data_IF_065262168901
#
_entry.id   IF_065262168901
#
_cell.length_a   1.000
_cell.length_b   1.000
_cell.length_c   1.000
_cell.angle_alpha   90.00
_cell.angle_beta   90.00
_cell.angle_gamma   90.00
#
_symmetry.space_group_name_H-M   'P 1'
#
loop_
_entity.id
_entity.type
_entity.pdbx_description
1 polymer ?
#
# COMPACT_ATOMS: atom_id res chain seq x y z
N UNK A 1 -11.69 1.34 -2.92
CA UNK A 1 -11.30 0.72 -2.76
C UNK A 1 -11.16 -0.29 -1.31
N UNK A 2 -11.09 -1.83 -1.52
CA UNK A 2 -11.02 -2.70 -0.51
C UNK A 2 -9.69 -3.46 -0.27
N UNK A 3 -9.07 -2.95 0.84
CA UNK A 3 -8.00 -4.17 1.10
C UNK A 3 -7.90 -4.71 1.97
N UNK A 4 -7.56 -6.90 2.00
CA UNK A 4 -7.04 -6.97 2.83
C UNK A 4 -5.86 -7.28 3.10
N UNK A 5 -4.99 -8.15 4.42
CA UNK A 5 -3.30 -8.57 4.57
C UNK A 5 -3.07 -9.12 3.62
N UNK A 6 -2.13 -8.65 3.08
CA UNK A 6 -1.23 -10.14 2.65
C UNK A 6 -0.06 -10.84 3.21
N UNK A 7 -1.44 -12.21 3.68
CA UNK A 7 -0.81 -12.83 4.29
C UNK A 7 0.30 -14.17 3.46
N UNK A 8 0.89 -14.95 4.29
CA UNK A 8 1.81 -15.81 3.73
C UNK A 8 1.79 -17.57 4.45
N UNK A 9 2.34 -18.20 3.00
CA UNK A 9 2.51 -19.56 3.41
C UNK A 9 3.68 -19.98 3.51
N UNK A 10 4.29 -21.12 3.71
CA UNK A 10 5.55 -21.66 4.11
C UNK A 10 6.48 -20.94 5.38
N UNK A 11 5.53 -20.31 6.60
CA UNK A 11 6.70 -19.68 7.77
C UNK A 11 6.82 -20.60 8.56
N UNK A 12 8.81 -20.68 8.34
CA UNK A 12 9.23 -21.47 9.22
C UNK A 12 10.62 -20.89 10.49
N UNK A 13 11.14 -21.39 10.93
CA UNK A 13 12.28 -20.94 12.41
C UNK A 13 12.99 -19.34 11.04
N UNK A 14 13.87 -19.95 10.08
CA UNK A 14 14.18 -19.17 9.27
C UNK A 14 13.68 -17.95 8.45
N UNK A 15 12.31 -17.70 8.16
CA UNK A 15 11.30 -16.68 7.66
C UNK A 15 10.63 -15.90 8.32
N UNK A 16 10.62 -16.45 9.85
CA UNK A 16 9.60 -16.15 10.87
C UNK A 16 9.53 -14.53 11.21
N UNK A 17 10.56 -14.15 11.49
CA UNK A 17 11.27 -12.36 11.74
C UNK A 17 10.33 -11.73 10.59
N UNK A 18 10.75 -12.08 8.97
CA UNK A 18 9.95 -11.24 8.30
C UNK A 18 8.18 -11.73 7.97
N UNK A 19 7.81 -12.91 8.58
CA UNK A 19 6.65 -13.21 8.52
C UNK A 19 6.16 -11.45 9.23
N UNK A 20 6.63 -11.95 10.66
CA UNK A 20 5.29 -10.96 11.59
C UNK A 20 6.12 -9.06 11.16
N UNK A 21 7.39 -8.97 10.83
CA UNK A 21 7.33 -7.62 9.60
C UNK A 21 6.70 -7.09 9.12
N UNK A 22 5.99 -8.50 8.20
CA UNK A 22 5.28 -8.48 7.12
C UNK A 22 3.75 -7.82 7.66
N UNK A 23 3.40 -8.55 8.57
CA UNK A 23 2.03 -8.76 9.42
C UNK A 23 1.85 -7.48 9.84
N UNK A 24 2.77 -6.66 10.60
CA UNK A 24 3.02 -5.92 11.82
C UNK A 24 2.60 -4.26 10.87
N UNK A 25 2.64 -4.28 9.49
CA UNK A 25 2.17 -3.42 8.84
C UNK A 25 0.53 -3.73 8.60
N UNK A 26 -0.24 -4.44 8.68
CA UNK A 26 -1.64 -4.76 8.17
C UNK A 26 -2.30 -5.04 9.37
N UNK A 27 -1.86 -5.68 10.57
CA UNK A 27 -2.40 -5.54 11.76
C UNK A 27 -2.19 -4.10 12.67
N UNK A 28 -1.42 -3.06 12.37
CA UNK A 28 -1.61 -1.76 12.99
C UNK A 28 -1.37 -0.52 12.00
N UNK A 29 -0.42 -0.48 10.98
CA UNK A 29 -0.75 0.74 10.10
C UNK A 29 -1.70 0.52 9.13
N UNK A 30 -2.13 -0.36 8.89
CA UNK A 30 -3.80 -0.47 7.81
C UNK A 30 -4.75 -0.07 8.86
N UNK A 31 -5.00 -0.22 10.35
CA UNK A 31 -6.18 -0.13 10.98
C UNK A 31 -6.13 1.19 11.25
N UNK A 32 -5.08 1.57 11.69
CA UNK A 32 -4.81 3.03 11.45
C UNK A 32 -4.91 4.08 10.23
N UNK A 33 -4.62 3.78 9.38
CA UNK A 33 -5.16 3.97 8.32
C UNK A 33 -7.17 4.06 7.72
N UNK A 34 -7.49 2.91 8.04
CA UNK A 34 -9.21 2.91 8.20
C UNK A 34 -9.28 4.03 9.35
N UNK A 35 -9.09 4.42 10.74
CA UNK A 35 -9.15 5.23 11.48
C UNK A 35 -9.16 6.66 10.60
N UNK A 36 -8.09 6.54 9.91
CA UNK A 36 -7.64 8.53 9.12
C UNK A 36 -8.39 8.10 8.26
N UNK A 37 -8.95 7.56 7.62
CA UNK A 37 -9.78 7.28 5.95
C UNK A 37 -8.70 6.94 5.04
N UNK A 38 -7.71 6.54 5.07
CA UNK A 38 -6.15 6.60 4.63
C UNK A 38 -6.14 5.40 4.24
N UNK A 39 -6.76 4.06 4.00
CA UNK A 39 -6.69 2.75 3.79
C UNK A 39 -5.98 3.24 2.39
N UNK A 40 -4.99 2.01 2.01
CA UNK A 40 -4.24 2.43 0.43
C UNK A 40 -4.13 1.15 0.00
N UNK A 41 -4.14 0.83 -1.47
CA UNK A 41 -3.83 -0.25 -2.31
C UNK A 41 -2.31 -0.65 -2.29
N UNK A 42 -2.20 -1.87 -1.74
CA UNK A 42 -0.77 -2.85 -1.44
C UNK A 42 -0.63 -3.48 -2.72
N UNK A 43 -0.94 -3.85 -3.91
CA UNK A 43 -0.80 -4.36 -5.10
C UNK A 43 -1.24 -5.34 -5.30
N UNK A 44 -1.36 -6.16 -4.04
CA UNK A 44 -2.38 -8.07 -3.98
C UNK A 44 -3.55 -7.67 -2.56
N UNK A 45 -4.30 -8.75 -2.90
CA UNK A 45 -5.32 -8.62 -1.65
C UNK A 45 -6.26 -7.75 -1.54
N UNK A 46 -6.71 -7.06 -2.62
CA UNK A 46 -7.37 -5.61 -2.70
C UNK A 46 -7.77 -5.40 -3.94
N UNK A 47 -9.33 -4.90 -3.80
CA UNK A 47 -10.05 -4.58 -4.92
C UNK A 47 -9.71 -2.81 -5.29
N UNK A 48 -9.77 -2.54 -6.42
CA UNK A 48 -10.15 -1.14 -6.90
C UNK A 48 -10.72 -0.89 -7.64
N UNK A 49 -11.95 0.11 -7.68
CA UNK A 49 -13.31 0.28 -8.87
C UNK A 49 -12.52 0.78 -9.92
N UNK A 50 -13.02 -0.24 -11.33
CA UNK A 50 -12.01 -0.14 -12.41
C UNK A 50 -12.10 1.11 -12.98
N UNK A 51 -13.45 1.67 -13.07
CA UNK A 51 -13.33 3.25 -12.97
C UNK A 51 -12.69 4.64 -12.76
N UNK A 52 -11.87 4.23 -11.16
CA UNK A 52 -11.08 4.82 -10.66
C UNK A 52 -9.81 4.88 -10.96
N UNK A 53 -9.73 3.47 -11.61
CA UNK A 53 -7.94 3.27 -12.44
C UNK A 53 -8.03 3.58 -13.85
N UNK A 54 -9.67 3.66 -14.68
CA UNK A 54 -9.26 4.49 -15.85
C UNK A 54 -9.47 5.77 -16.41
N UNK A 55 -9.76 6.52 -15.01
CA UNK A 55 -9.54 7.99 -14.99
C UNK A 55 -8.59 8.25 -15.69
N UNK A 56 -8.22 9.28 -16.21
CA UNK A 56 -6.40 9.66 -17.06
C UNK A 56 -5.88 9.82 -15.76
N UNK A 57 -4.69 8.78 -16.15
CA UNK A 57 -3.71 9.05 -15.25
C UNK A 57 -3.87 7.90 -13.86
N UNK A 58 -4.84 7.20 -13.68
CA UNK A 58 -5.17 6.32 -12.59
C UNK A 58 -4.77 5.35 -12.37
N UNK A 59 -3.98 4.78 -13.23
CA UNK A 59 -2.69 4.29 -13.07
C UNK A 59 -1.42 4.46 -13.28
N UNK A 60 -0.38 4.56 -12.83
CA UNK A 60 1.12 5.28 -12.93
C UNK A 60 2.00 4.29 -13.36
N UNK A 61 2.15 3.95 -14.97
CA UNK A 61 2.96 2.86 -15.60
C UNK A 61 4.37 3.57 -15.07
N UNK A 62 4.76 4.68 -15.14
CA UNK A 62 6.19 5.39 -14.95
C UNK A 62 6.71 5.28 -13.06
N UNK A 63 5.34 4.44 -12.49
CA UNK A 63 6.13 4.54 -10.98
C UNK A 63 6.51 3.09 -10.86
N UNK A 64 7.69 3.06 -9.75
CA UNK A 64 7.99 1.51 -9.57
C UNK A 64 6.88 0.71 -8.50
N UNK A 65 6.53 1.80 -8.05
CA UNK A 65 4.73 1.23 -6.95
C UNK A 65 3.76 2.09 -7.33
N UNK A 66 2.98 1.47 -8.70
CA UNK A 66 2.38 1.87 -9.43
C UNK A 66 0.78 1.74 -8.13
N UNK A 67 0.83 0.31 -7.46
CA UNK A 67 0.02 0.31 -6.88
C UNK A 67 -0.40 1.35 -5.72
N UNK A 68 0.62 1.95 -4.90
CA UNK A 68 0.40 3.13 -3.71
C UNK A 68 0.26 4.11 -4.44
N UNK A 69 1.15 4.35 -6.03
CA UNK A 69 0.55 5.77 -6.11
C UNK A 69 -1.20 5.66 -6.63
N UNK A 70 -1.44 4.31 -7.12
CA UNK A 70 -3.05 4.57 -7.12
C UNK A 70 -3.70 4.78 -5.65
N UNK A 71 -3.44 3.55 -5.11
CA UNK A 71 -3.98 4.11 -3.83
C UNK A 71 -3.91 6.03 -3.23
N UNK A 72 -2.29 6.64 -3.25
CA UNK A 72 -2.49 7.98 -2.58
C UNK A 72 -3.15 8.74 -3.78
N UNK A 73 -3.68 8.63 -5.16
CA UNK A 73 -4.20 9.34 -5.85
C UNK A 73 -5.90 9.04 -5.25
N UNK A 74 -6.35 7.86 -5.36
CA UNK A 74 -7.69 7.96 -4.94
C UNK A 74 -8.06 8.37 -3.31
N UNK A 75 -7.35 8.06 -2.55
CA UNK A 75 -7.30 9.20 -1.20
C UNK A 75 -7.13 10.53 -1.20
N UNK A 76 -6.71 11.18 -2.23
CA UNK A 76 -6.40 12.01 -3.12
C UNK A 76 -7.53 13.41 -2.95
N UNK A 77 -8.09 12.19 -4.10
CA UNK A 77 -9.42 12.29 -4.64
C UNK A 77 -10.58 12.39 -3.99
N UNK A 78 -10.58 12.18 -2.56
CA UNK A 78 -11.51 12.13 -1.48
C UNK A 78 -12.34 10.92 -1.36
N UNK A 79 -11.83 10.14 -1.84
CA UNK A 79 -12.75 8.22 -2.30
C UNK A 79 -11.90 8.35 -0.69
N UNK A 80 -12.78 7.18 -0.30
CA UNK A 80 -11.97 6.46 0.62
C UNK A 80 -11.98 4.62 0.91
N UNK A 81 -11.22 3.84 1.34
CA UNK A 81 -11.00 2.96 1.58
C UNK A 81 -11.48 2.35 2.01
N UNK A 82 -11.44 0.83 2.42
CA UNK A 82 -11.96 -0.01 3.23
C UNK A 82 -11.04 -0.94 3.49
N UNK A 83 -10.23 -1.50 5.26
CA UNK A 83 -9.41 -2.20 5.25
C UNK A 83 -10.30 -3.50 5.92
N UNK A 84 -10.34 -4.73 5.16
CA UNK A 84 -10.92 -5.86 6.12
C UNK A 84 -10.15 -6.53 6.35
N UNK A 85 -10.21 -7.08 7.58
CA UNK A 85 -8.66 -7.65 8.65
C UNK A 85 -9.01 -9.06 8.14
N UNK A 86 -9.20 -9.72 7.39
CA UNK A 86 -9.26 -11.06 7.39
C UNK A 86 -7.95 -10.98 5.96
N UNK A 87 -7.56 -13.00 6.50
CA UNK A 87 -6.78 -13.28 5.50
C UNK A 87 -7.43 -13.81 4.37
N UNK A 88 -7.74 -13.95 2.75
CA UNK A 88 -8.60 -13.80 1.76
C UNK A 88 -7.25 -14.88 0.99
N UNK A 89 -5.80 -14.86 1.24
CA UNK A 89 -5.32 -16.06 0.49
C UNK A 89 -3.75 -15.17 1.05
N UNK A 90 -2.94 -16.51 0.42
CA UNK A 90 -1.12 -16.49 0.89
C UNK A 90 -0.01 -16.56 -0.09
N UNK A 91 0.45 -16.01 0.11
CA UNK A 91 1.38 -15.58 -0.91
C UNK A 91 2.50 -16.03 -0.28
N UNK A 92 3.99 -16.23 -1.29
CA UNK A 92 5.42 -16.17 -1.08
C UNK A 92 5.87 -15.36 -0.63
N UNK A 93 6.97 -15.01 0.71
CA UNK A 93 7.83 -14.30 0.71
C UNK A 93 9.15 -14.61 0.05
N UNK A 94 10.14 -13.94 0.01
CA UNK A 94 11.50 -14.03 -0.58
C UNK A 94 12.42 -15.09 -0.20
N UNK A 95 12.62 -15.23 -0.96
CA UNK A 95 13.35 -17.37 -0.44
C UNK A 95 14.96 -16.53 -0.17
N UNK A 96 15.41 -15.66 -0.27
CA UNK A 96 16.80 -15.02 0.08
C UNK A 96 16.58 -13.63 0.38
N UNK A 97 17.83 -13.61 1.00
CA UNK A 97 17.97 -12.03 1.40
C UNK A 97 18.28 -11.27 0.28
N UNK A 98 18.82 -11.71 -0.64
CA UNK A 98 19.27 -10.99 -1.88
C UNK A 98 17.83 -10.47 -2.33
N UNK A 99 17.11 -11.22 -2.95
CA UNK A 99 15.83 -11.27 -3.13
C UNK A 99 14.56 -10.21 -2.14
N UNK A 100 15.01 -10.09 -0.77
CA UNK A 100 14.94 -9.50 0.29
C UNK A 100 15.30 -8.12 -0.03
N UNK A 101 16.62 -7.25 -0.13
CA UNK A 101 17.01 -6.29 -0.70
C UNK A 101 16.31 -5.99 -1.99
N UNK A 102 16.34 -6.67 -3.50
CA UNK A 102 15.89 -6.37 -4.16
C UNK A 102 14.62 -5.62 -4.04
N UNK A 103 13.44 -6.48 -3.55
CA UNK A 103 11.98 -5.84 -2.60
C UNK A 103 12.08 -4.60 -2.21
N UNK A 104 13.03 -4.52 -1.08
CA UNK A 104 12.60 -3.85 -0.66
C UNK A 104 13.27 -2.20 -1.18
N UNK A 105 14.33 -1.92 -1.82
CA UNK A 105 14.95 -1.30 -2.89
C UNK A 105 14.04 -0.69 -3.68
N UNK A 106 13.06 -1.23 -4.34
CA UNK A 106 12.03 -1.06 -5.15
C UNK A 106 10.85 -0.25 -4.62
N UNK A 107 10.50 -0.70 -2.95
CA UNK A 107 9.22 -0.26 -2.45
C UNK A 107 10.40 0.97 -1.70
N UNK A 108 11.41 1.34 -1.34
CA UNK A 108 11.34 2.62 -0.71
C UNK A 108 11.44 3.69 -2.01
N UNK A 109 12.15 3.05 -3.15
CA UNK A 109 12.12 3.44 -4.68
C UNK A 109 10.98 4.57 -4.90
N UNK A 110 10.32 3.38 -5.30
CA UNK A 110 8.87 3.64 -5.45
C UNK A 110 7.66 4.32 -4.37
N UNK A 111 8.16 4.48 -3.51
CA UNK A 111 7.17 5.41 -2.37
C UNK A 111 7.88 6.72 -2.38
N UNK A 112 9.10 6.86 -2.40
CA UNK A 112 9.36 8.02 -2.83
C UNK A 112 9.66 9.16 -4.01
N UNK A 113 9.15 8.09 -4.82
CA UNK A 113 8.69 8.59 -6.16
C UNK A 113 7.63 9.45 -5.77
N UNK A 114 6.46 8.70 -5.32
CA UNK A 114 4.97 9.17 -5.25
C UNK A 114 5.60 10.14 -3.92
N UNK A 115 6.08 9.90 -3.32
CA UNK A 115 5.89 11.51 -2.17
C UNK A 115 6.80 12.66 -2.74
N UNK A 116 7.81 12.68 -3.85
CA UNK A 116 7.98 13.54 -4.53
C UNK A 116 7.03 14.31 -5.25
N UNK A 117 6.40 13.50 -6.18
CA UNK A 117 5.41 13.58 -7.10
C UNK A 117 4.36 14.68 -6.60
N UNK A 118 4.22 14.06 -5.31
CA UNK A 118 2.86 14.77 -4.50
C UNK A 118 2.71 15.42 -3.29
N UNK A 119 4.19 15.25 -2.84
CA UNK A 119 4.51 16.19 -1.56
C UNK A 119 3.86 17.74 -1.43
N UNK A 120 4.06 18.47 -2.44
CA UNK A 120 3.48 20.28 -2.73
C UNK A 120 2.37 20.02 -2.84
N UNK A 121 1.42 18.34 -3.58
CA UNK A 121 0.00 19.12 -3.80
C UNK A 121 -0.42 18.62 -1.74
N UNK A 122 0.15 17.43 -1.38
CA UNK A 122 -0.17 17.22 0.18
C UNK A 122 -0.17 17.99 0.89
N UNK A 123 0.62 19.16 0.91
CA UNK A 123 1.11 20.43 2.19
C UNK A 123 0.17 21.10 1.74
N UNK A 124 -0.27 21.76 0.16
CA UNK A 124 -0.99 22.52 -0.10
C UNK A 124 -3.09 22.42 -0.41
N UNK A 125 -2.95 20.71 0.01
CA UNK A 125 -4.40 20.58 -0.15
C UNK A 125 -4.71 21.06 1.40
N UNK A 126 -6.01 22.32 0.86
CA UNK A 126 -6.68 22.13 2.07
C UNK A 126 -8.18 21.05 2.60
N UNK A 127 -8.03 20.28 1.65
CA UNK A 127 -9.25 19.14 2.22
C UNK A 127 -8.61 17.85 2.80
N UNK A 128 -7.43 18.09 3.39
CA UNK A 128 -6.72 16.98 3.87
C UNK A 128 -7.04 17.60 5.37
N UNK A 129 -7.21 16.88 6.22
CA UNK A 129 -6.86 16.81 7.78
C UNK A 129 -5.33 16.97 8.33
N UNK A 130 -5.06 17.73 9.07
CA UNK A 130 -3.68 17.36 9.55
C UNK A 130 -3.22 16.16 10.10
N UNK A 131 -4.44 14.91 10.47
CA UNK A 131 -3.89 13.98 10.91
C UNK A 131 -3.88 13.31 9.47
N UNK A 132 -3.96 13.76 8.26
CA UNK A 132 -4.11 12.68 6.93
C UNK A 132 -2.96 12.91 6.40
N UNK A 133 -2.34 14.31 7.15
CA UNK A 133 -0.90 15.21 5.90
C UNK A 133 -0.18 14.11 7.05
#
# INVERSE_FOLDING_TARGET
>A
MVQAPQDYSRVGVRNAGLYYEYRSFFSTAMHQAQRLGLVSFTGTMGLVRTSLVRKESGWDEDCITEDAAAGARINREGYLGVYVDESLGKGYMPFDYANLIRQRRRWVYGNMQVLSQDLGKIVRDKKLRIAQK
#
